data_IF_388016596067
#
_entry.id   IF_388016596067
#
_cell.length_a   1.000
_cell.length_b   1.000
_cell.length_c   1.000
_cell.angle_alpha   90.00
_cell.angle_beta   90.00
_cell.angle_gamma   90.00
#
_symmetry.space_group_name_H-M   'P 1'
#
loop_
_entity.id
_entity.type
_entity.pdbx_description
1 polymer ?
#
# COMPACT_ATOMS: atom_id res chain seq x y z
N UNK A 1 20.99 31.00 -1.63
CA UNK A 1 21.69 29.86 -1.95
C UNK A 1 21.15 28.51 -0.83
N UNK A 2 21.54 28.63 0.75
CA UNK A 2 20.50 27.53 1.36
C UNK A 2 19.46 27.17 1.42
N UNK A 3 18.40 28.36 1.10
CA UNK A 3 16.83 28.45 1.36
C UNK A 3 16.46 27.43 -0.10
N UNK A 4 16.96 28.20 -0.85
CA UNK A 4 16.89 27.03 -2.39
C UNK A 4 17.18 25.54 -2.24
N UNK A 5 18.28 25.00 -1.80
CA UNK A 5 19.01 23.42 -1.32
C UNK A 5 17.54 22.81 -0.57
N UNK A 6 17.37 23.29 -0.05
CA UNK A 6 16.03 22.97 1.25
C UNK A 6 14.53 22.84 0.84
N UNK A 7 14.23 24.05 -0.28
CA UNK A 7 12.84 23.45 -0.67
C UNK A 7 12.64 22.86 -1.96
N UNK A 8 14.18 22.67 -2.56
CA UNK A 8 14.16 21.81 -3.76
C UNK A 8 13.78 20.24 -2.93
N UNK A 9 14.72 20.02 -2.05
CA UNK A 9 14.85 19.04 -0.90
C UNK A 9 13.37 18.42 -0.92
N UNK A 10 12.66 19.17 -0.38
CA UNK A 10 10.95 19.44 0.21
C UNK A 10 10.35 19.49 -1.02
N UNK A 11 10.01 19.79 -2.14
CA UNK A 11 9.46 19.98 -3.42
C UNK A 11 10.04 18.12 -3.50
N UNK A 12 11.01 17.45 -3.70
CA UNK A 12 11.13 15.65 -4.25
C UNK A 12 10.70 15.20 -3.30
N UNK A 13 11.34 15.45 -1.87
CA UNK A 13 10.12 14.64 -0.65
C UNK A 13 8.41 14.88 -1.42
N UNK A 14 8.31 16.07 -1.25
CA UNK A 14 6.69 15.92 -1.57
C UNK A 14 5.92 15.15 -3.15
N UNK A 15 7.21 15.39 -4.59
CA UNK A 15 7.05 14.70 -5.57
C UNK A 15 6.45 13.11 -5.19
N UNK A 16 7.54 12.97 -4.38
CA UNK A 16 7.67 10.87 -4.20
C UNK A 16 6.08 10.79 -3.74
N UNK A 17 6.11 11.69 -2.28
CA UNK A 17 4.89 11.51 -1.57
C UNK A 17 3.35 11.36 -2.77
N UNK A 18 3.48 12.66 -3.51
CA UNK A 18 2.47 12.66 -4.44
C UNK A 18 2.12 11.53 -5.64
N UNK A 19 3.47 10.73 -6.29
CA UNK A 19 3.40 9.81 -6.88
C UNK A 19 3.26 8.33 -6.22
N UNK A 20 3.32 8.22 -5.04
CA UNK A 20 3.40 7.05 -4.26
C UNK A 20 1.90 6.79 -3.34
N UNK A 21 1.25 8.08 -3.04
CA UNK A 21 -0.03 8.20 -2.72
C UNK A 21 -0.99 7.37 -3.64
N UNK A 22 -1.01 7.52 -5.24
CA UNK A 22 -2.16 7.24 -6.05
C UNK A 22 -1.76 5.65 -6.08
N UNK A 23 -0.65 5.23 -5.55
CA UNK A 23 -0.43 3.40 -5.38
C UNK A 23 -1.03 3.03 -4.15
N UNK A 24 -1.04 3.73 -3.25
CA UNK A 24 -1.24 3.14 -2.39
C UNK A 24 -2.71 2.93 -2.17
N UNK A 25 -2.96 4.35 -2.58
CA UNK A 25 -4.62 4.27 -3.27
C UNK A 25 -5.23 3.04 -3.98
N UNK A 26 -4.54 3.03 -4.78
CA UNK A 26 -4.94 1.48 -5.74
C UNK A 26 -4.81 0.58 -4.62
N UNK A 27 -4.08 0.02 -4.36
CA UNK A 27 -3.56 -1.08 -3.33
C UNK A 27 -4.79 -1.09 -2.42
N UNK A 28 -4.81 -0.21 -1.45
CA UNK A 28 -5.99 -0.17 -0.72
C UNK A 28 -7.47 -0.71 -1.17
N UNK A 29 -7.71 -0.05 -2.47
CA UNK A 29 -8.81 -0.33 -3.17
C UNK A 29 -8.78 -1.82 -3.66
N UNK A 30 -7.84 -2.66 -4.47
CA UNK A 30 -7.64 -3.67 -4.48
C UNK A 30 -7.80 -4.62 -3.31
N UNK A 31 -7.32 -4.36 -1.77
CA UNK A 31 -7.26 -5.24 -0.69
C UNK A 31 -8.57 -4.91 -0.27
N UNK A 32 -10.02 -4.03 -0.25
CA UNK A 32 -10.83 -3.64 -0.32
C UNK A 32 -12.04 -4.51 -0.99
N UNK A 33 -11.84 -4.66 -2.24
CA UNK A 33 -12.21 -5.61 -3.01
C UNK A 33 -11.79 -7.27 -2.79
N UNK A 34 -10.76 -7.58 -2.23
CA UNK A 34 -9.83 -8.92 -2.35
C UNK A 34 -11.21 -9.13 -0.61
N UNK A 35 -11.12 -8.19 0.43
CA UNK A 35 -11.44 -8.14 1.46
C UNK A 35 -13.15 -8.72 1.41
N UNK A 36 -14.35 -7.64 0.40
CA UNK A 36 -15.59 -7.88 0.14
C UNK A 36 -15.77 -9.16 -0.68
N UNK A 37 -14.95 -9.51 -1.53
CA UNK A 37 -15.46 -10.75 -2.70
C UNK A 37 -14.97 -12.18 -1.73
N UNK A 38 -14.04 -12.22 -0.61
CA UNK A 38 -14.06 -13.30 0.25
C UNK A 38 -14.40 -13.06 1.67
N UNK A 39 -14.99 -12.22 2.13
CA UNK A 39 -15.73 -12.00 3.54
C UNK A 39 -14.70 -11.93 4.64
N UNK A 40 -13.61 -11.25 4.21
CA UNK A 40 -12.87 -10.93 5.53
C UNK A 40 -13.36 -9.34 5.70
N UNK A 41 -13.15 -9.40 7.46
CA UNK A 41 -13.66 -8.52 8.22
C UNK A 41 -12.34 -7.44 8.62
N UNK A 42 -11.58 -7.80 8.72
CA UNK A 42 -10.16 -7.58 8.94
C UNK A 42 -9.16 -7.83 8.55
N UNK A 43 -8.12 -6.81 7.98
CA UNK A 43 -7.10 -7.33 7.74
C UNK A 43 -5.94 -6.32 8.02
N UNK A 44 -4.95 -7.14 8.16
CA UNK A 44 -3.45 -6.86 9.20
C UNK A 44 -2.76 -7.01 8.16
N UNK A 45 -1.65 -5.66 8.92
CA UNK A 45 0.19 -5.74 8.19
C UNK A 45 0.83 -7.36 9.04
N UNK A 46 1.49 -8.21 8.11
CA UNK A 46 2.02 -9.03 8.76
C UNK A 46 2.79 -8.60 9.71
N UNK A 47 3.61 -7.59 9.93
CA UNK A 47 4.14 -6.64 11.05
C UNK A 47 3.48 -6.67 12.38
N UNK A 48 2.05 -6.94 12.47
CA UNK A 48 1.50 -6.55 13.41
C UNK A 48 1.27 -7.95 14.33
N UNK A 49 0.93 -8.77 13.48
CA UNK A 49 0.60 -9.88 13.70
C UNK A 49 1.81 -11.23 14.67
N UNK A 50 1.30 -11.47 15.80
CA UNK A 50 2.55 -12.67 16.50
C UNK A 50 2.04 -13.61 16.16
N UNK A 51 1.06 -14.32 15.53
CA UNK A 51 0.95 -15.69 14.62
C UNK A 51 0.00 -15.29 13.46
N UNK A 52 0.68 -15.81 12.24
CA UNK A 52 -0.46 -15.57 10.99
C UNK A 52 -0.43 -17.67 10.55
N UNK A 53 -1.85 -17.96 10.19
CA UNK A 53 -1.45 -19.05 8.51
C UNK A 53 -1.24 -18.94 7.65
N UNK A 54 -0.57 -19.21 6.81
CA UNK A 54 -0.43 -18.89 5.52
C UNK A 54 -1.11 -19.21 4.60
N UNK A 55 -2.67 -19.54 5.10
CA UNK A 55 -3.54 -19.65 3.74
C UNK A 55 -4.77 -18.39 4.14
N UNK A 56 -4.45 -17.74 5.25
CA UNK A 56 -4.91 -16.49 5.10
C UNK A 56 -4.45 -14.84 4.48
N UNK A 57 -3.39 -15.63 3.71
CA UNK A 57 -2.26 -14.30 3.38
C UNK A 57 -3.05 -13.75 1.85
N UNK A 58 -3.68 -12.89 2.08
CA UNK A 58 -4.36 -12.35 0.52
C UNK A 58 -3.04 -11.73 -0.51
N UNK A 59 -2.16 -11.68 0.18
CA UNK A 59 -1.21 -10.29 -0.96
C UNK A 59 -1.27 -11.07 -1.83
N UNK A 60 -1.07 -12.47 -2.48
CA UNK A 60 -1.40 -13.23 -3.52
C UNK A 60 -2.41 -12.90 -4.52
N UNK A 61 -3.57 -12.55 -3.91
CA UNK A 61 -4.80 -12.02 -4.61
C UNK A 61 -4.99 -10.62 -4.81
N UNK A 62 -4.29 -9.80 -3.80
CA UNK A 62 -4.28 -8.32 -4.13
C UNK A 62 -3.54 -7.92 -5.35
N UNK A 63 -2.11 -8.53 -5.20
CA UNK A 63 -1.53 -8.09 -6.34
C UNK A 63 -1.67 -8.95 -7.82
N UNK A 64 -2.78 -9.81 -7.71
CA UNK A 64 -3.19 -10.20 -8.90
C UNK A 64 -4.36 -9.05 -9.14
N UNK A 65 -5.33 -8.45 -8.91
CA UNK A 65 -6.58 -7.82 -8.66
C UNK A 65 -5.64 -6.23 -9.01
N UNK A 66 -4.55 -6.15 -8.77
CA UNK A 66 -3.44 -4.66 -9.25
C UNK A 66 -2.46 -4.92 -10.68
N UNK A 67 -2.93 -6.31 -11.12
CA UNK A 67 -2.10 -6.70 -12.40
C UNK A 67 -0.82 -6.56 -12.54
N UNK A 68 -0.18 -7.03 -11.06
CA UNK A 68 1.20 -7.55 -11.10
C UNK A 68 1.12 -8.94 -10.47
N UNK A 69 1.50 -9.80 -11.67
CA UNK A 69 2.13 -11.27 -11.84
C UNK A 69 3.30 -11.55 -11.18
#
# INVERSE_FOLDING_TARGET
>A
MRKFEVDSQEQILKKREELVQPILDEVNAAIQAVAKENGYQFIFDEQVLLFKDATLDITKLVKTKLGLQ
#
